data_IF_396814589062
#
_entry.id   IF_396814589062
#
_cell.length_a   1.000
_cell.length_b   1.000
_cell.length_c   1.000
_cell.angle_alpha   90.00
_cell.angle_beta   90.00
_cell.angle_gamma   90.00
#
_symmetry.space_group_name_H-M   'P 1'
#
loop_
_entity.id
_entity.type
_entity.pdbx_description
1 polymer ?
#
# COMPACT_ATOMS: atom_id res chain seq x y z
N UNK A 1 16.48 26.14 12.52
CA UNK A 1 18.06 26.10 12.55
C UNK A 1 18.25 24.62 11.09
N UNK A 2 18.62 25.28 10.54
CA UNK A 2 19.13 24.52 9.49
C UNK A 2 19.78 23.07 9.44
N UNK A 3 19.90 22.10 10.32
CA UNK A 3 20.23 21.28 11.31
C UNK A 3 19.84 19.77 10.49
N UNK A 4 20.56 18.97 9.51
CA UNK A 4 20.13 17.60 9.33
C UNK A 4 20.96 16.70 10.19
N UNK A 5 20.03 16.07 11.03
CA UNK A 5 20.90 14.68 11.82
C UNK A 5 20.68 13.44 10.38
N UNK A 6 21.83 13.75 10.16
CA UNK A 6 22.45 12.38 9.42
C UNK A 6 22.53 11.14 10.84
N UNK A 7 22.12 9.97 10.80
CA UNK A 7 21.97 8.88 11.76
C UNK A 7 23.63 8.62 12.36
N UNK A 8 23.81 8.24 13.32
CA UNK A 8 25.37 8.71 13.75
C UNK A 8 25.73 6.93 13.86
N UNK A 9 24.92 5.94 13.64
CA UNK A 9 25.11 4.53 13.97
C UNK A 9 25.18 3.61 12.81
N UNK A 10 27.11 3.49 12.75
CA UNK A 10 27.69 2.40 12.01
C UNK A 10 27.00 1.22 12.30
N UNK A 11 26.56 0.12 11.57
CA UNK A 11 26.05 -1.09 11.60
C UNK A 11 26.88 -2.20 12.63
N UNK A 12 28.18 -1.85 12.99
CA UNK A 12 28.93 -2.52 13.84
C UNK A 12 28.63 -2.24 15.37
N UNK A 13 28.67 -0.87 15.42
CA UNK A 13 28.21 -0.13 16.64
C UNK A 13 26.86 -0.59 17.37
N UNK A 14 26.28 -0.41 16.69
CA UNK A 14 24.40 -1.05 16.55
C UNK A 14 24.37 -2.33 17.38
N UNK A 15 25.49 -3.40 16.80
CA UNK A 15 25.09 -4.88 16.86
C UNK A 15 26.00 -4.77 18.63
N UNK A 16 27.25 -4.22 18.80
CA UNK A 16 28.05 -4.09 19.93
C UNK A 16 27.60 -3.74 20.97
N UNK A 17 26.67 -2.73 20.72
CA UNK A 17 25.45 -1.83 21.70
C UNK A 17 24.53 -3.40 21.88
N UNK A 18 23.61 -3.74 21.52
CA UNK A 18 22.46 -4.84 21.21
C UNK A 18 23.37 -5.96 22.01
N UNK A 19 24.67 -6.30 21.91
CA UNK A 19 25.27 -7.65 22.52
C UNK A 19 25.69 -6.99 23.84
N UNK A 20 25.86 -6.13 24.13
CA UNK A 20 26.23 -5.15 25.44
C UNK A 20 25.29 -5.08 26.27
N UNK A 21 24.10 -4.59 26.26
CA UNK A 21 22.93 -4.00 26.86
C UNK A 21 22.00 -4.81 26.75
N UNK A 22 21.65 -5.48 25.95
CA UNK A 22 20.31 -6.41 24.93
C UNK A 22 20.37 -7.81 25.20
N UNK A 23 21.12 -8.40 26.12
CA UNK A 23 21.24 -9.65 25.63
C UNK A 23 20.82 -10.46 25.66
N UNK A 24 19.72 -10.94 26.63
CA UNK A 24 18.49 -11.77 26.00
C UNK A 24 16.91 -10.93 25.15
N UNK A 25 16.69 -11.69 24.94
CA UNK A 25 15.89 -11.38 23.71
C UNK A 25 14.18 -11.03 24.38
N UNK A 26 13.90 -11.68 25.18
CA UNK A 26 13.19 -11.10 26.01
C UNK A 26 13.05 -9.48 26.54
N UNK A 27 14.56 -8.99 27.09
CA UNK A 27 14.88 -7.33 26.96
C UNK A 27 14.70 -6.94 25.97
N UNK A 28 15.29 -7.39 24.62
CA UNK A 28 14.99 -6.20 23.62
C UNK A 28 13.38 -6.40 23.24
N UNK A 29 12.78 -7.04 23.40
CA UNK A 29 11.08 -7.28 23.13
C UNK A 29 10.46 -6.32 24.09
N UNK A 30 10.62 -6.07 25.73
CA UNK A 30 10.42 -5.51 26.47
C UNK A 30 10.75 -3.40 26.13
N UNK A 31 12.16 -3.46 25.52
CA UNK A 31 12.65 -2.33 25.01
C UNK A 31 11.61 -1.83 23.95
N UNK A 32 11.41 -2.80 22.92
CA UNK A 32 10.44 -2.72 21.65
C UNK A 32 9.11 -1.86 21.99
N UNK A 33 8.76 -2.83 23.33
CA UNK A 33 7.23 -2.04 24.09
C UNK A 33 7.61 -0.60 24.54
N UNK A 34 8.25 -0.63 24.97
CA UNK A 34 8.17 0.69 26.16
C UNK A 34 8.51 1.98 24.74
N UNK A 35 9.50 1.72 23.82
CA UNK A 35 9.20 2.56 22.69
C UNK A 35 8.04 3.01 21.93
N UNK A 36 7.21 1.79 21.40
CA UNK A 36 6.14 1.87 20.73
C UNK A 36 4.95 2.51 21.82
N UNK A 37 4.72 2.04 23.25
CA UNK A 37 4.22 3.11 24.37
C UNK A 37 4.23 4.68 23.82
N UNK A 38 5.91 5.26 23.92
CA UNK A 38 6.31 6.23 23.83
C UNK A 38 5.83 6.94 22.48
N UNK A 39 5.81 6.59 21.23
CA UNK A 39 5.65 6.59 19.98
C UNK A 39 4.33 6.79 20.14
N UNK A 40 3.23 5.89 20.52
CA UNK A 40 1.87 5.67 20.76
C UNK A 40 1.44 7.35 21.60
N UNK A 41 2.01 8.04 22.08
CA UNK A 41 1.97 8.65 23.54
C UNK A 41 1.19 8.60 24.77
N UNK A 42 1.49 7.01 24.86
CA UNK A 42 1.24 6.35 25.81
C UNK A 42 2.38 6.59 27.28
N UNK A 43 2.17 6.86 28.85
CA UNK A 43 2.63 6.71 29.26
C UNK A 43 3.00 5.32 29.60
N UNK A 44 4.52 4.77 29.77
CA UNK A 44 4.27 3.15 30.41
C UNK A 44 4.86 3.21 31.62
N UNK A 45 4.79 2.82 32.44
CA UNK A 45 4.78 2.35 33.91
C UNK A 45 6.43 3.06 34.65
N UNK A 46 7.22 3.17 33.29
CA UNK A 46 8.80 3.49 34.04
C UNK A 46 8.78 4.84 33.52
N UNK A 47 7.45 5.60 32.64
CA UNK A 47 7.86 7.33 32.26
C UNK A 47 6.89 7.38 34.04
N UNK A 48 6.10 7.57 34.37
CA UNK A 48 5.30 7.25 35.26
C UNK A 48 6.23 7.74 36.53
N UNK A 49 7.42 7.06 36.82
CA UNK A 49 8.58 7.29 38.28
C UNK A 49 9.41 8.53 37.65
N UNK A 50 9.03 9.03 36.41
CA UNK A 50 9.73 10.20 36.01
C UNK A 50 9.32 11.56 36.39
N UNK A 51 7.61 11.57 36.62
CA UNK A 51 6.78 12.40 36.97
C UNK A 51 6.30 13.49 35.31
N UNK A 52 6.74 12.47 34.21
CA UNK A 52 7.05 13.37 32.94
C UNK A 52 5.62 13.27 32.12
N UNK A 53 4.55 14.94 32.09
CA UNK A 53 3.10 14.41 31.64
C UNK A 53 3.30 14.22 30.20
N UNK A 54 2.13 13.54 29.92
CA UNK A 54 1.90 13.01 28.46
C UNK A 54 2.20 13.34 27.47
N UNK A 55 3.08 13.07 26.89
CA UNK A 55 4.30 13.22 25.73
C UNK A 55 3.44 13.18 24.46
N UNK A 56 3.21 14.62 24.30
CA UNK A 56 1.87 14.80 23.04
C UNK A 56 2.19 14.48 21.52
N UNK A 57 2.08 13.27 21.11
CA UNK A 57 2.59 13.21 20.03
C UNK A 57 1.45 12.89 19.14
N UNK A 58 1.42 13.96 18.36
CA UNK A 58 0.55 13.73 17.18
C UNK A 58 1.20 13.08 15.68
N UNK A 59 0.29 13.25 14.91
CA UNK A 59 0.51 12.36 13.59
C UNK A 59 1.00 13.75 12.58
N UNK A 60 0.48 14.50 12.47
CA UNK A 60 1.31 15.52 11.63
C UNK A 60 0.96 17.00 12.91
N UNK A 61 1.83 18.02 12.79
CA UNK A 61 1.48 19.27 13.30
C UNK A 61 1.00 19.78 11.57
N UNK A 62 -0.22 20.69 12.28
CA UNK A 62 -1.03 21.53 11.24
C UNK A 62 -0.21 23.16 11.49
N UNK A 63 0.03 23.55 10.59
CA UNK A 63 0.40 25.13 10.44
C UNK A 63 -0.80 25.91 9.28
N UNK A 64 -1.68 26.76 9.80
CA UNK A 64 -2.60 27.43 9.31
C UNK A 64 -1.55 28.70 8.85
N UNK A 65 -1.81 29.31 7.41
CA UNK A 65 -1.40 30.31 7.30
C UNK A 65 -2.30 30.61 6.01
N UNK A 66 -3.21 31.37 6.54
CA UNK A 66 -4.44 32.06 5.49
C UNK A 66 -5.44 30.79 5.10
N UNK A 67 -5.55 30.81 3.98
CA UNK A 67 -6.52 29.67 3.45
C UNK A 67 -5.72 28.30 3.34
N UNK A 68 -4.45 28.43 3.43
CA UNK A 68 -3.48 26.87 2.93
C UNK A 68 -3.31 26.16 4.67
N UNK A 69 -3.38 24.70 4.45
CA UNK A 69 -2.70 24.42 5.72
C UNK A 69 -1.76 23.55 5.36
N UNK A 70 -0.78 23.64 5.82
CA UNK A 70 0.21 22.68 5.69
C UNK A 70 0.38 21.79 6.89
N UNK A 71 1.12 20.37 6.32
CA UNK A 71 0.95 19.43 7.33
C UNK A 71 2.68 18.81 7.65
N UNK A 72 2.90 19.41 9.03
CA UNK A 72 4.79 18.76 9.23
C UNK A 72 4.03 16.98 9.77
N UNK A 73 4.56 15.94 9.29
CA UNK A 73 4.16 15.07 9.60
C UNK A 73 5.17 14.17 10.50
N UNK A 74 4.53 13.94 11.88
CA UNK A 74 5.66 13.26 12.67
C UNK A 74 6.12 11.70 12.28
N UNK A 75 7.04 11.76 11.64
CA UNK A 75 8.10 10.56 10.95
C UNK A 75 8.41 9.61 11.93
N UNK A 76 8.93 10.28 12.83
CA UNK A 76 9.25 9.30 13.77
C UNK A 76 7.90 8.29 14.35
N UNK A 77 7.20 9.07 15.01
CA UNK A 77 5.60 8.50 15.33
C UNK A 77 5.40 7.39 14.40
N UNK A 78 5.18 8.08 12.88
CA UNK A 78 4.60 7.11 11.91
C UNK A 78 5.41 6.11 11.78
N UNK A 79 6.56 5.86 11.78
CA UNK A 79 7.33 4.64 11.14
C UNK A 79 7.78 3.94 12.36
N UNK A 80 8.26 4.34 13.72
CA UNK A 80 8.28 4.17 15.02
C UNK A 80 7.23 3.24 15.75
N UNK A 81 6.33 3.74 15.83
CA UNK A 81 5.01 2.66 16.61
C UNK A 81 5.19 1.54 15.35
N UNK A 82 4.36 1.58 14.17
CA UNK A 82 4.61 -0.07 13.90
C UNK A 82 5.81 -1.16 14.22
N UNK A 83 6.82 -0.49 13.42
CA UNK A 83 8.16 -1.04 13.56
C UNK A 83 8.90 -1.73 15.07
N UNK A 84 7.92 -0.76 16.32
CA UNK A 84 8.17 -1.08 17.58
C UNK A 84 7.19 -2.01 17.96
N UNK A 85 6.20 -2.14 17.38
CA UNK A 85 4.91 -2.74 18.06
C UNK A 85 5.65 -4.17 17.20
N UNK A 86 5.53 -4.43 16.08
CA UNK A 86 6.00 -5.81 15.43
C UNK A 86 7.11 -6.44 16.30
N UNK A 87 8.38 -6.00 16.64
CA UNK A 87 9.17 -6.00 17.37
C UNK A 87 9.42 -6.54 19.19
N UNK A 88 8.00 -5.89 19.10
CA UNK A 88 7.46 -5.92 20.73
C UNK A 88 6.36 -7.49 20.35
N UNK A 89 5.97 -8.04 19.40
CA UNK A 89 5.25 -9.05 19.31
C UNK A 89 3.69 -8.84 19.97
N UNK A 90 3.70 -7.17 19.74
CA UNK A 90 2.20 -6.38 20.47
C UNK A 90 1.11 -6.42 19.10
N UNK A 91 0.77 -7.91 18.35
CA UNK A 91 0.29 -7.09 17.27
C UNK A 91 -1.30 -7.07 17.25
N UNK A 92 -1.28 -6.80 18.34
CA UNK A 92 -3.00 -6.67 19.03
C UNK A 92 -3.34 -4.55 18.86
N UNK A 93 -2.26 -4.35 20.10
CA UNK A 93 -1.84 -2.96 19.98
C UNK A 93 -1.72 -2.28 18.14
N UNK A 94 -1.38 -2.68 17.30
CA UNK A 94 -0.75 -2.60 15.98
C UNK A 94 -2.11 -2.90 15.22
N UNK A 95 -2.33 -3.48 15.43
CA UNK A 95 -3.74 -3.81 14.68
C UNK A 95 -4.87 -2.56 14.31
N UNK A 96 -5.26 -2.43 16.02
CA UNK A 96 -5.99 -1.69 16.44
C UNK A 96 -5.65 0.21 16.43
N UNK A 97 -4.36 0.09 16.54
CA UNK A 97 -3.70 1.88 16.63
C UNK A 97 -2.72 2.40 15.16
N UNK A 98 -2.81 1.49 14.39
CA UNK A 98 -2.16 1.65 13.33
C UNK A 98 -2.49 0.86 11.90
N UNK A 99 -3.07 0.01 11.90
CA UNK A 99 -3.62 -0.92 10.71
C UNK A 99 -4.96 -0.50 10.33
N UNK A 100 -5.50 -0.58 11.43
CA UNK A 100 -7.28 -0.36 11.07
C UNK A 100 -8.18 1.29 11.49
N UNK A 101 -6.71 1.90 11.82
CA UNK A 101 -6.60 3.08 12.14
C UNK A 101 -6.58 4.25 10.91
N UNK A 102 -7.87 4.69 10.26
CA UNK A 102 -7.90 5.18 8.93
C UNK A 102 -7.06 6.61 8.93
N UNK A 103 -7.54 7.30 10.10
CA UNK A 103 -6.40 8.24 10.34
C UNK A 103 -4.73 7.71 10.31
N UNK A 104 -4.44 7.00 10.69
CA UNK A 104 -3.00 6.58 11.00
C UNK A 104 -2.11 5.92 9.73
N UNK A 105 -3.06 5.37 8.97
CA UNK A 105 -3.25 4.73 7.68
C UNK A 105 -2.59 6.02 6.47
N UNK A 106 -3.74 6.63 6.60
CA UNK A 106 -3.92 7.97 5.73
C UNK A 106 -2.16 8.60 5.95
N UNK A 107 -2.31 9.41 7.08
CA UNK A 107 -1.18 9.71 7.02
C UNK A 107 -0.28 9.31 6.97
N UNK A 108 0.57 8.07 7.51
CA UNK A 108 2.06 7.22 6.91
C UNK A 108 1.62 6.88 5.53
N UNK A 109 0.80 6.66 4.43
CA UNK A 109 0.76 7.52 2.59
C UNK A 109 1.42 8.08 2.76
N UNK A 110 0.38 9.43 3.04
CA UNK A 110 0.69 10.76 2.88
C UNK A 110 2.48 11.23 3.25
N UNK A 111 2.82 10.65 4.37
CA UNK A 111 4.11 11.51 4.89
C UNK A 111 5.02 10.42 4.09
N UNK A 112 5.01 9.09 3.36
CA UNK A 112 6.02 8.51 2.53
C UNK A 112 5.40 7.91 1.74
N UNK A 113 4.93 6.80 1.73
CA UNK A 113 4.52 5.98 0.52
C UNK A 113 2.92 4.90 1.17
N UNK A 114 1.96 4.52 0.32
CA UNK A 114 1.29 2.66 0.24
C UNK A 114 2.49 1.99 0.40
N UNK A 115 3.76 1.49 -0.01
CA UNK A 115 4.75 0.88 0.49
C UNK A 115 5.16 0.17 1.69
N UNK A 116 5.26 1.43 2.55
CA UNK A 116 5.58 1.78 3.87
C UNK A 116 4.51 0.61 4.60
N UNK A 117 3.22 1.03 4.23
CA UNK A 117 2.29 0.02 4.84
C UNK A 117 1.60 -1.58 4.61
N UNK A 118 2.09 -1.61 2.86
CA UNK A 118 2.14 -2.87 2.97
C UNK A 118 3.56 -3.76 3.61
N UNK A 119 4.41 -2.94 3.94
CA UNK A 119 5.39 -4.30 4.75
C UNK A 119 4.96 -3.87 6.05
N UNK A 120 4.07 -3.13 6.66
CA UNK A 120 3.38 -3.52 8.15
C UNK A 120 2.26 -4.00 7.78
N UNK A 121 1.76 -4.38 6.80
CA UNK A 121 1.07 -5.47 6.91
C UNK A 121 1.28 -6.98 6.46
N UNK A 122 2.22 -7.07 5.76
CA UNK A 122 2.96 -8.07 5.75
C UNK A 122 3.42 -8.83 6.70
N UNK A 123 4.31 -8.03 7.41
CA UNK A 123 4.48 -8.39 8.83
C UNK A 123 4.07 -8.65 9.94
N UNK A 124 2.52 -8.07 9.92
CA UNK A 124 1.82 -8.48 10.53
C UNK A 124 0.87 -9.57 10.20
N UNK A 125 0.41 -9.43 9.19
CA UNK A 125 0.02 -11.29 8.65
C UNK A 125 0.95 -12.46 8.54
N UNK A 126 2.34 -12.18 8.74
CA UNK A 126 3.31 -13.07 8.92
C UNK A 126 3.57 -13.25 10.58
N UNK A 127 2.78 -12.38 11.44
CA UNK A 127 2.74 -12.56 12.72
C UNK A 127 1.59 -13.39 13.03
N UNK A 128 0.52 -13.37 12.61
CA UNK A 128 -0.28 -13.92 12.34
C UNK A 128 -1.64 -13.87 11.46
N UNK A 129 -1.51 -15.21 10.83
CA UNK A 129 -2.34 -15.84 9.44
C UNK A 129 -3.84 -15.77 9.98
N UNK A 130 -4.34 -15.69 11.08
CA UNK A 130 -5.58 -16.29 11.37
C UNK A 130 -6.38 -15.12 11.02
N UNK A 131 -6.37 -13.71 10.95
CA UNK A 131 -7.04 -12.80 11.03
C UNK A 131 -7.51 -12.16 9.99
N UNK A 132 -8.50 -12.64 8.91
CA UNK A 132 -9.43 -12.37 7.73
C UNK A 132 -9.06 -10.78 7.12
N UNK A 133 -9.31 -9.98 8.21
CA UNK A 133 -9.25 -8.58 7.66
C UNK A 133 -7.97 -8.24 7.29
N UNK A 134 -6.64 -8.75 7.83
CA UNK A 134 -5.54 -8.28 7.48
C UNK A 134 -5.42 -8.77 5.85
N UNK A 135 -5.73 -9.60 5.58
CA UNK A 135 -5.16 -10.66 4.38
C UNK A 135 -6.37 -9.42 3.05
N UNK A 136 -7.36 -9.16 3.70
CA UNK A 136 -7.99 -8.43 3.03
C UNK A 136 -8.03 -7.01 2.54
N UNK A 137 -7.33 -6.12 3.73
CA UNK A 137 -6.91 -5.03 3.49
C UNK A 137 -6.00 -4.97 3.02
N UNK A 138 -4.95 -5.74 3.02
CA UNK A 138 -3.56 -5.74 2.45
C UNK A 138 -3.88 -5.76 0.23
N UNK A 139 -5.08 -6.92 0.47
CA UNK A 139 -5.39 -7.28 -1.13
C UNK A 139 -5.96 -5.74 -1.48
N UNK A 140 -6.57 -5.02 -0.87
CA UNK A 140 -7.28 -3.68 -1.09
C UNK A 140 -6.38 -3.01 -1.32
N UNK A 141 -5.29 -2.60 -0.27
CA UNK A 141 -4.27 -1.83 -1.09
C UNK A 141 -3.35 -2.05 -2.08
N UNK A 142 -2.93 -3.50 -2.28
CA UNK A 142 -2.48 -3.74 -3.35
C UNK A 142 -3.11 -2.96 -5.08
N UNK A 143 -4.67 -3.19 -4.53
CA UNK A 143 -5.26 -3.25 -5.80
C UNK A 143 -5.45 -1.91 -6.31
N UNK A 144 -5.42 -1.09 -4.61
CA UNK A 144 -5.34 0.46 -4.67
C UNK A 144 -3.60 1.65 -5.10
N UNK A 145 -2.72 0.56 -4.77
CA UNK A 145 -1.79 1.32 -4.52
C UNK A 145 -1.53 2.32 -5.37
N UNK A 146 -1.55 2.30 -7.01
CA UNK A 146 -1.33 3.09 -8.23
C UNK A 146 -2.26 4.61 -8.04
N UNK A 147 -3.40 4.39 -7.26
CA UNK A 147 -4.19 5.63 -6.77
C UNK A 147 -3.74 6.04 -5.71
N UNK A 148 -3.25 5.76 -4.59
CA UNK A 148 -2.24 6.45 -3.40
C UNK A 148 -1.53 6.60 -3.60
N UNK A 149 -0.52 5.77 -4.54
CA UNK A 149 1.03 6.67 -4.82
C UNK A 149 0.85 7.72 -5.97
N UNK A 150 -0.15 8.48 -5.97
CA UNK A 150 -0.22 9.67 -6.54
C UNK A 150 -1.11 10.73 -5.86
N UNK A 151 -1.99 10.24 -4.59
CA UNK A 151 -3.01 10.91 -4.29
C UNK A 151 -3.25 10.17 -3.14
N UNK A 152 -2.75 10.02 -1.87
CA UNK A 152 -3.07 9.30 -0.63
C UNK A 152 -4.20 10.15 -0.29
N UNK A 153 -5.31 10.89 -0.81
CA UNK A 153 -6.07 10.99 -0.02
C UNK A 153 -7.69 11.12 -0.52
N UNK A 154 -7.29 9.97 -1.75
CA UNK A 154 -8.32 8.99 -2.16
C UNK A 154 -8.13 7.44 -1.30
N UNK A 155 -7.58 7.55 -0.37
CA UNK A 155 -7.79 6.20 0.59
C UNK A 155 -9.09 5.56 1.09
N UNK A 156 -10.18 6.81 1.38
CA UNK A 156 -10.86 5.88 2.22
C UNK A 156 -12.43 6.17 0.82
N UNK A 157 -11.78 6.75 -0.33
CA UNK A 157 -12.46 6.05 -1.65
C UNK A 157 -12.17 4.82 -2.49
N UNK A 158 -11.30 4.52 -2.00
CA UNK A 158 -10.51 3.14 -2.67
C UNK A 158 -11.12 1.96 -1.62
N UNK A 159 -11.08 2.44 -0.06
CA UNK A 159 -11.35 1.37 0.63
C UNK A 159 -13.06 1.05 0.54
N UNK A 160 -14.07 2.48 0.84
CA UNK A 160 -15.45 1.90 1.06
C UNK A 160 -15.77 1.38 -0.49
N UNK A 161 -15.00 1.78 -1.69
CA UNK A 161 -15.56 1.70 -3.16
C UNK A 161 -15.34 -0.10 -3.03
N UNK A 162 -14.64 -0.86 -2.68
CA UNK A 162 -13.97 -1.91 -2.71
C UNK A 162 -14.40 -3.08 -1.63
N UNK A 163 -15.00 -2.57 -0.77
CA UNK A 163 -15.08 -3.53 0.74
C UNK A 163 -16.48 -3.20 1.07
N UNK A 164 -17.45 -2.00 0.66
CA UNK A 164 -18.60 -1.56 1.43
C UNK A 164 -19.54 -3.07 1.48
N UNK A 165 -19.72 -3.68 0.24
CA UNK A 165 -20.40 -5.07 -0.34
C UNK A 165 -19.86 -5.94 0.71
N UNK A 166 -18.55 -6.10 0.60
CA UNK A 166 -17.87 -7.69 1.47
C UNK A 166 -18.17 -7.53 2.73
N UNK A 167 -18.26 -6.14 3.56
CA UNK A 167 -18.53 -5.79 4.86
C UNK A 167 -20.01 -6.30 5.38
N UNK A 168 -21.00 -5.87 4.14
CA UNK A 168 -22.24 -5.76 4.43
C UNK A 168 -22.63 -7.16 4.17
N UNK A 169 -21.98 -8.14 3.34
CA UNK A 169 -22.52 -9.14 3.15
C UNK A 169 -22.02 -10.52 4.25
N UNK A 170 -21.29 -9.68 5.06
CA UNK A 170 -20.44 -10.50 6.57
C UNK A 170 -21.91 -10.47 7.40
N UNK A 171 -22.81 -11.75 7.15
CA UNK A 171 -23.80 -12.16 8.23
C UNK A 171 -23.37 -12.97 8.74
N UNK A 172 -23.34 -13.27 10.59
CA UNK A 172 -22.72 -14.49 10.72
C UNK A 172 -24.06 -15.57 10.76
N UNK A 173 -23.25 -16.63 10.57
CA UNK A 173 -24.14 -17.97 11.02
C UNK A 173 -25.73 -18.03 11.82
N UNK A 174 -25.15 -17.97 13.13
CA UNK A 174 -26.39 -17.49 14.32
C UNK A 174 -26.70 -16.34 14.94
N UNK A 175 -27.35 -15.86 15.03
CA UNK A 175 -27.35 -14.81 16.25
C UNK A 175 -26.30 -14.57 17.21
N UNK A 176 -26.03 -13.90 17.49
CA UNK A 176 -24.39 -13.89 18.77
C UNK A 176 -23.20 -14.34 18.16
N UNK A 177 -22.78 -15.16 16.98
CA UNK A 177 -21.56 -15.25 16.55
C UNK A 177 -21.21 -13.87 16.11
N UNK A 178 -19.02 -13.92 16.59
CA UNK A 178 -18.83 -13.34 15.53
C UNK A 178 -18.97 -13.34 14.30
N UNK A 179 -18.69 -11.51 14.17
CA UNK A 179 -18.82 -11.36 12.32
C UNK A 179 -17.43 -12.42 11.71
N UNK A 180 -16.94 -12.54 10.55
CA UNK A 180 -16.12 -12.62 10.43
C UNK A 180 -15.37 -11.72 10.11
N UNK A 181 -15.63 -10.79 9.82
CA UNK A 181 -14.44 -9.53 9.49
C UNK A 181 -14.79 -8.46 10.88
N UNK A 182 -13.62 -8.60 11.87
CA UNK A 182 -13.99 -7.58 13.03
C UNK A 182 -13.67 -6.48 13.08
N UNK A 183 -12.61 -5.73 12.25
CA UNK A 183 -11.70 -4.38 12.18
C UNK A 183 -12.41 -3.80 11.07
N UNK A 184 -12.62 -4.48 10.01
CA UNK A 184 -13.22 -3.92 8.39
C UNK A 184 -14.37 -3.06 8.63
N UNK A 185 -15.67 -2.81 9.51
CA UNK A 185 -16.68 -2.46 9.68
C UNK A 185 -16.05 -0.97 10.77
N UNK A 186 -15.72 -1.30 11.41
CA UNK A 186 -14.77 -0.04 12.28
C UNK A 186 -13.31 0.73 11.63
N UNK A 187 -12.78 0.16 10.93
CA UNK A 187 -11.84 0.97 9.64
C UNK A 187 -13.35 1.66 8.40
N UNK A 188 -13.78 1.05 8.08
CA UNK A 188 -14.93 2.15 6.82
C UNK A 188 -15.64 3.02 7.68
N UNK A 189 -16.06 2.63 8.62
CA UNK A 189 -16.66 4.34 9.65
C UNK A 189 -15.91 5.07 10.24
N UNK A 190 -14.64 4.76 10.08
CA UNK A 190 -13.68 5.89 10.38
C UNK A 190 -13.48 6.39 8.62
N UNK A 191 -13.49 5.63 7.60
CA UNK A 191 -13.42 6.57 6.50
C UNK A 191 -14.76 7.62 5.98
N UNK A 192 -15.90 7.26 6.54
CA UNK A 192 -16.73 8.29 6.58
C UNK A 192 -16.65 9.73 7.43
N UNK A 193 -16.09 9.41 8.26
CA UNK A 193 -15.48 10.35 9.23
C UNK A 193 -14.16 10.77 9.32
N UNK A 194 -13.32 11.39 8.00
CA UNK A 194 -12.44 11.74 7.95
C UNK A 194 -11.98 12.74 7.79
N UNK A 195 -10.91 13.15 8.74
CA UNK A 195 -10.45 14.85 8.89
C UNK A 195 -9.96 15.46 8.04
N UNK A 196 -10.03 14.91 6.72
CA UNK A 196 -9.89 15.65 5.39
C UNK A 196 -10.72 15.41 4.54
N UNK A 197 -11.66 17.05 3.61
CA UNK A 197 -12.08 16.18 2.79
C UNK A 197 -12.07 15.19 1.56
N UNK A 198 -12.98 14.05 1.61
CA UNK A 198 -12.84 13.11 0.98
C UNK A 198 -14.09 13.05 -0.36
N UNK A 199 -13.63 12.65 -1.50
CA UNK A 199 -14.99 11.50 -2.03
C UNK A 199 -15.19 10.29 -1.67
N UNK A 200 -16.66 10.15 -0.87
CA UNK A 200 -16.82 8.70 -0.74
C UNK A 200 -17.79 8.18 -1.57
N UNK A 201 -17.44 7.18 -2.27
CA UNK A 201 -18.95 6.58 -2.96
C UNK A 201 -19.87 6.03 -1.74
N UNK A 202 -20.91 6.36 -2.44
CA UNK A 202 -22.53 5.77 -1.47
C UNK A 202 -22.78 3.77 -1.59
N UNK A 203 -22.47 3.60 -2.81
CA UNK A 203 -21.68 1.49 -2.68
C UNK A 203 -20.54 1.66 -3.19
N UNK A 204 -20.47 0.14 -3.53
CA UNK A 204 -18.89 -0.42 -3.72
C UNK A 204 -19.29 -0.42 -6.00
N UNK A 205 -17.97 0.18 -5.81
CA UNK A 205 -18.24 1.06 -7.19
C UNK A 205 -16.68 0.27 -8.01
N UNK A 206 -15.46 0.08 -7.22
CA UNK A 206 -14.50 -0.93 -8.05
C UNK A 206 -14.25 -2.11 -7.44
N UNK A 207 -13.34 -2.84 -8.18
CA UNK A 207 -13.03 -4.42 -8.25
C UNK A 207 -12.74 -4.51 -6.90
N UNK A 208 -13.72 -5.71 -6.24
CA UNK A 208 -13.46 -6.49 -4.99
C UNK A 208 -11.93 -7.14 -4.51
N UNK A 209 -11.43 -6.77 -3.66
CA UNK A 209 -10.49 -7.97 -3.12
C UNK A 209 -10.64 -9.33 -3.05
N UNK A 210 -10.09 -10.59 -3.17
CA UNK A 210 -10.46 -11.86 -3.13
C UNK A 210 -9.98 -12.52 -3.98
N UNK A 211 -9.50 -11.82 -5.20
CA UNK A 211 -9.71 -12.18 -6.49
C UNK A 211 -8.60 -12.75 -7.08
N UNK A 212 -8.55 -13.40 -8.10
CA UNK A 212 -7.12 -13.95 -8.95
C UNK A 212 -6.59 -12.77 -9.62
N UNK A 213 -7.14 -11.41 -9.73
CA UNK A 213 -6.75 -10.05 -10.18
C UNK A 213 -5.53 -9.57 -9.53
N UNK A 214 -4.93 -9.48 -9.83
CA UNK A 214 -3.51 -8.67 -9.19
C UNK A 214 -3.56 -7.57 -9.58
N UNK A 215 -3.86 -7.14 -11.18
CA UNK A 215 -3.83 -5.40 -11.43
C UNK A 215 -4.47 -5.30 -12.41
N UNK A 216 -4.59 -4.27 -12.85
CA UNK A 216 -5.50 -3.56 -14.65
C UNK A 216 -5.24 -2.44 -14.97
N UNK A 217 -4.39 -2.69 -16.32
CA UNK A 217 -4.00 -1.82 -17.25
C UNK A 217 -4.92 -1.11 -18.15
N UNK A 218 -5.14 -0.07 -18.22
CA UNK A 218 -6.24 0.58 -18.46
C UNK A 218 -5.30 1.59 -20.14
N UNK A 219 -5.87 1.75 -21.08
CA UNK A 219 -5.47 2.56 -22.35
C UNK A 219 -5.77 2.35 -23.45
N UNK A 220 -6.27 0.94 -23.86
CA UNK A 220 -6.66 0.55 -24.55
C UNK A 220 -8.35 1.28 -25.10
N UNK A 221 -8.55 1.92 -26.16
CA UNK A 221 -10.32 1.99 -26.71
C UNK A 221 -10.65 1.58 -27.07
N UNK A 222 -10.33 0.02 -27.30
CA UNK A 222 -11.61 -1.10 -28.20
C UNK A 222 -11.09 -2.09 -27.95
N UNK A 223 -11.13 -3.10 -27.85
CA UNK A 223 -10.86 -4.76 -27.47
C UNK A 223 -9.22 -4.83 -27.92
N UNK A 224 -9.22 -5.89 -27.33
CA UNK A 224 -7.85 -6.42 -26.86
C UNK A 224 -7.94 -7.49 -28.59
N UNK A 225 -7.10 -7.66 -29.43
CA UNK A 225 -7.25 -8.38 -30.31
C UNK A 225 -6.11 -10.18 -30.21
N UNK A 226 -5.06 -9.25 -29.39
CA UNK A 226 -4.01 -10.26 -29.18
C UNK A 226 -3.01 -9.68 -28.18
N UNK A 227 -1.97 -10.46 -27.59
CA UNK A 227 -1.36 -10.59 -26.29
C UNK A 227 0.07 -11.33 -26.32
N UNK A 228 1.36 -10.24 -26.48
CA UNK A 228 2.25 -11.26 -26.46
C UNK A 228 3.36 -10.83 -25.13
N UNK A 229 4.05 -12.11 -24.72
CA UNK A 229 4.80 -11.78 -23.39
C UNK A 229 6.05 -11.86 -23.41
N UNK A 230 7.59 -11.17 -23.00
CA UNK A 230 8.63 -11.73 -22.70
C UNK A 230 9.06 -12.15 -21.79
N UNK A 231 10.06 -12.96 -22.04
CA UNK A 231 10.31 -14.13 -21.41
C UNK A 231 11.59 -13.37 -20.11
N UNK A 232 12.14 -12.66 -20.86
CA UNK A 232 13.42 -11.92 -19.63
C UNK A 232 12.75 -10.71 -19.26
N UNK A 233 12.12 -9.86 -19.34
CA UNK A 233 11.49 -8.82 -18.45
C UNK A 233 9.92 -8.94 -18.83
N UNK A 234 9.48 -8.12 -17.62
CA UNK A 234 8.03 -8.12 -17.18
C UNK A 234 7.32 -7.39 -17.83
N UNK A 235 7.41 -7.77 -18.89
CA UNK A 235 6.86 -6.45 -19.90
C UNK A 235 5.73 -7.33 -21.33
N UNK A 236 4.51 -6.83 -21.16
CA UNK A 236 3.73 -7.21 -22.13
C UNK A 236 2.89 -6.27 -23.24
N UNK A 237 2.98 -6.86 -24.68
CA UNK A 237 2.50 -6.61 -25.61
C UNK A 237 1.40 -6.81 -25.26
N UNK A 238 0.21 -5.65 -25.90
CA UNK A 238 -1.16 -5.85 -26.55
C UNK A 238 -1.18 -5.07 -27.53
N UNK A 239 -2.50 -5.54 -28.47
CA UNK A 239 -2.91 -5.27 -29.79
C UNK A 239 -4.54 -5.22 -29.63
N UNK A 240 -4.76 -3.90 -29.82
CA UNK A 240 -6.72 -3.58 -29.93
C UNK A 240 -7.01 -3.35 -31.23
N UNK A 241 -8.10 -3.60 -31.56
CA UNK A 241 -8.82 -2.64 -32.83
C UNK A 241 -8.71 -1.59 -32.87
N UNK A 242 -8.52 -0.58 -31.81
CA UNK A 242 -8.21 0.83 -32.11
C UNK A 242 -6.84 0.91 -33.22
N UNK A 243 -6.04 0.40 -33.48
CA UNK A 243 -5.07 -0.09 -34.40
C UNK A 243 -3.49 0.25 -34.13
N UNK A 244 -4.30 0.44 -32.49
CA UNK A 244 -2.78 0.50 -31.32
C UNK A 244 -2.10 -0.72 -30.70
N UNK A 245 -0.89 -0.91 -30.73
CA UNK A 245 -0.29 -1.34 -29.84
C UNK A 245 0.55 -0.84 -28.75
N UNK A 246 0.38 -1.56 -27.37
CA UNK A 246 1.24 -1.11 -26.42
C UNK A 246 1.90 -2.03 -25.59
N UNK A 247 2.82 -1.71 -25.46
CA UNK A 247 4.12 -2.85 -24.29
C UNK A 247 3.70 -2.00 -23.09
N UNK A 248 3.76 -2.73 -22.21
CA UNK A 248 3.55 -2.08 -20.90
C UNK A 248 4.28 -3.24 -19.80
N UNK A 249 5.21 -2.00 -18.99
CA UNK A 249 5.75 -2.79 -18.18
C UNK A 249 4.86 -3.01 -17.23
N UNK A 250 5.20 -4.67 -16.46
CA UNK A 250 4.24 -4.94 -15.37
C UNK A 250 4.53 -4.39 -14.33
N UNK A 251 5.86 -4.43 -13.97
CA UNK A 251 6.20 -3.54 -12.57
C UNK A 251 5.72 -2.80 -12.20
N UNK A 252 5.81 -1.54 -13.54
CA UNK A 252 5.38 -0.19 -13.24
C UNK A 252 3.90 0.00 -13.00
N UNK A 253 3.48 -0.96 -13.95
CA UNK A 253 1.64 -0.86 -14.68
C UNK A 253 1.75 -0.23 -15.82
N UNK A 254 2.41 0.28 -16.45
CA UNK A 254 2.51 0.98 -17.34
C UNK A 254 2.57 1.15 -18.82
N UNK A 255 1.96 1.82 -19.69
CA UNK A 255 2.95 1.62 -21.11
C UNK A 255 3.78 2.43 -21.06
N UNK A 256 5.14 1.75 -21.36
CA UNK A 256 6.36 2.11 -21.69
C UNK A 256 6.33 2.81 -23.20
N UNK A 257 5.49 1.81 -23.94
CA UNK A 257 5.50 2.23 -25.63
C UNK A 257 4.23 2.23 -26.21
N UNK A 258 3.94 3.02 -26.90
CA UNK A 258 2.29 2.98 -27.51
C UNK A 258 2.55 2.99 -29.41
N UNK A 259 2.57 2.31 -30.21
CA UNK A 259 2.50 2.14 -32.05
C UNK A 259 1.43 2.71 -32.46
N UNK A 260 0.90 3.30 -33.15
CA UNK A 260 0.11 3.41 -33.36
C UNK A 260 -0.48 3.14 -35.15
N UNK A 261 -1.41 3.12 -35.74
CA UNK A 261 -1.33 2.74 -37.48
C UNK A 261 -1.06 0.76 -37.69
N UNK A 262 -1.40 0.33 -36.57
CA UNK A 262 -0.64 -0.83 -37.10
C UNK A 262 -1.68 -1.69 -37.93
N UNK A 263 -3.15 -1.08 -37.97
CA UNK A 263 -4.01 -1.76 -38.47
C UNK A 263 -5.37 -2.64 -37.43
N UNK A 264 -6.18 -3.29 -37.53
CA UNK A 264 -7.70 -3.18 -36.85
C UNK A 264 -7.64 -4.45 -36.93
N UNK A 265 -7.23 -5.75 -37.66
CA UNK A 265 -7.41 -6.93 -38.08
C UNK A 265 -6.54 -7.94 -37.32
N UNK A 266 -5.65 -7.31 -36.52
CA UNK A 266 -4.29 -8.31 -36.21
C UNK A 266 -4.88 -9.13 -34.91
N UNK A 267 -4.43 -10.19 -35.64
CA UNK A 267 -4.37 -12.25 -35.20
C UNK A 267 -3.82 -12.30 -34.22
N UNK A 268 -2.47 -11.86 -34.13
CA UNK A 268 -1.43 -12.76 -33.27
C UNK A 268 -0.65 -11.30 -33.30
N UNK A 269 0.41 -11.37 -31.97
CA UNK A 269 1.52 -10.80 -31.53
C UNK A 269 2.41 -11.86 -31.11
N UNK A 270 3.72 -11.36 -30.86
CA UNK A 270 4.75 -11.91 -30.89
C UNK A 270 6.09 -11.07 -30.72
N UNK A 271 6.57 -11.29 -29.58
CA UNK A 271 8.08 -10.47 -28.82
C UNK A 271 8.82 -11.17 -29.20
N UNK A 272 10.08 -11.09 -30.04
CA UNK A 272 11.11 -11.35 -30.36
C UNK A 272 12.15 -10.75 -29.97
N UNK A 273 13.57 -11.49 -29.96
CA UNK A 273 15.06 -11.27 -30.07
C UNK A 273 15.18 -9.88 -28.93
N UNK A 274 14.81 -10.39 -28.03
CA UNK A 274 15.20 -9.86 -26.63
C UNK A 274 14.83 -8.65 -26.58
N UNK A 275 13.15 -8.77 -26.71
CA UNK A 275 12.46 -7.72 -26.63
C UNK A 275 13.18 -6.25 -27.74
N UNK A 276 13.73 -7.04 -28.48
CA UNK A 276 13.85 -6.04 -29.72
C UNK A 276 12.89 -5.81 -30.72
N UNK A 277 12.19 -6.75 -31.04
CA UNK A 277 11.39 -6.86 -32.15
C UNK A 277 10.10 -6.84 -31.84
N UNK A 278 9.05 -6.51 -32.55
CA UNK A 278 7.65 -6.98 -32.29
C UNK A 278 6.86 -7.33 -33.27
N UNK A 279 6.64 -8.42 -33.60
CA UNK A 279 6.30 -9.29 -35.07
C UNK A 279 4.79 -9.21 -34.56
N UNK A 280 4.08 -8.64 -35.87
CA UNK A 280 2.55 -8.43 -35.74
C UNK A 280 1.48 -9.45 -37.11
N UNK A 281 0.59 -10.11 -37.08
CA UNK A 281 -0.01 -10.62 -38.12
C UNK A 281 -1.29 -10.28 -37.86
N UNK A 282 -1.42 -9.62 -39.74
CA UNK A 282 -2.92 -8.82 -39.74
C UNK A 282 -2.80 -9.67 -41.39
N UNK A 283 -4.43 -10.30 -41.14
CA UNK A 283 -4.67 -11.41 -42.12
C UNK A 283 -3.53 -12.16 -42.91
N UNK A 284 -2.56 -11.60 -43.77
CA UNK A 284 -1.74 -12.63 -44.88
C UNK A 284 -0.78 -11.94 -44.92
N UNK A 285 -0.31 -10.67 -43.96
CA UNK A 285 1.02 -9.95 -43.72
C UNK A 285 1.18 -10.36 -42.67
N UNK A 286 2.69 -10.09 -42.12
CA UNK A 286 3.70 -9.95 -40.89
C UNK A 286 4.60 -8.68 -41.39
N UNK A 287 4.25 -7.96 -40.38
CA UNK A 287 4.78 -6.23 -39.93
C UNK A 287 5.50 -6.75 -38.86
N UNK A 288 7.34 -6.49 -38.41
CA UNK A 288 8.34 -6.19 -38.02
C UNK A 288 8.45 -4.87 -37.49
N UNK A 289 8.32 -4.82 -36.64
CA UNK A 289 8.83 -3.64 -35.64
C UNK A 289 9.80 -3.51 -35.12
N UNK A 290 11.02 -2.90 -35.16
CA UNK A 290 12.02 -2.68 -34.25
C UNK A 290 11.81 -1.54 -32.84
N UNK A 291 12.43 -1.66 -31.66
CA UNK A 291 12.28 -0.45 -30.81
C UNK A 291 13.77 0.21 -31.10
N UNK A 292 13.60 1.33 -31.69
CA UNK A 292 15.15 1.81 -31.73
C UNK A 292 15.54 2.20 -30.08
N UNK A 293 16.25 2.34 -29.83
CA UNK A 293 17.31 2.70 -28.89
C UNK A 293 17.56 4.37 -28.75
N UNK A 294 16.73 4.99 -28.30
CA UNK A 294 17.14 6.34 -28.37
C UNK A 294 18.33 6.49 -27.22
#
# INVERSE_FOLDING_TARGET
DNTYVFTWAHTSLKHVCIQRYLKSQDSQISLHAIFADYYLGRSSQEFKKCNEPSIFQPLAWTLKKGSKTNYNFNVRKIFGAPYHLIRSKNIAVLIKECLFNYEFLLYKAWASSIVSIEEDLEAAINADRTIPDLVLLSETLKLSKRVLIKDPCQMASQLIGRLHQIVAADIPVAPGDPKKYLYLPVLLSQCQKSSIPVLIPSTSCLIAPGGLLCDFLKGHLDRITALGETQKQLIAATVSRDGILKMWDLTLGKAVFTLHEIGKNISAITVCLDNRLVAVTDKATIKIWEKKKK
#
